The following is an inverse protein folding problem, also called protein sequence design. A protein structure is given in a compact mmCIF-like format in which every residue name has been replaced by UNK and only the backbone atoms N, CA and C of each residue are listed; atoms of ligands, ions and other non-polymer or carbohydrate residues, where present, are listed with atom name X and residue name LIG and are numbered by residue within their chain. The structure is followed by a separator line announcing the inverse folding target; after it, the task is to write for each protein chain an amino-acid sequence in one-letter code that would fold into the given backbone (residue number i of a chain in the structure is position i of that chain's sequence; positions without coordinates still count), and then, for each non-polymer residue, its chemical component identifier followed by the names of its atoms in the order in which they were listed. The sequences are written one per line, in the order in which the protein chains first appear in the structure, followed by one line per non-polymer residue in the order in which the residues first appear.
data_IF_078634883264
#
_entry.id   IF_078634883264
#
_cell.length_a   1.000
_cell.length_b   1.000
_cell.length_c   1.000
_cell.angle_alpha   90.00
_cell.angle_beta   90.00
_cell.angle_gamma   90.00
#
_symmetry.space_group_name_H-M   'P 1'
#
loop_
_entity.id
_entity.type
_entity.pdbx_description
1 polymer ?
#
# COMPACT_ATOMS: atom_id res chain seq x y z
N UNK A 1 2.71 -26.22 19.70
CA UNK A 1 3.76 -24.98 18.62
C UNK A 1 4.08 -25.94 17.52
N UNK A 2 3.86 -25.89 16.59
CA UNK A 2 4.65 -27.01 15.09
C UNK A 2 4.45 -26.12 13.84
N UNK A 3 4.14 -24.63 13.80
CA UNK A 3 4.37 -24.62 12.57
C UNK A 3 5.30 -23.56 12.05
N UNK A 4 6.38 -23.46 12.44
CA UNK A 4 7.50 -22.45 12.05
C UNK A 4 8.05 -23.16 11.58
N UNK A 5 8.86 -24.88 11.35
CA UNK A 5 9.48 -25.56 10.90
C UNK A 5 9.18 -25.64 8.99
N UNK A 6 7.67 -25.91 8.92
CA UNK A 6 7.43 -26.04 7.23
C UNK A 6 7.66 -24.99 6.38
N UNK A 7 7.84 -23.53 6.99
CA UNK A 7 8.00 -22.66 5.99
C UNK A 7 9.37 -21.92 5.71
N UNK A 8 10.22 -22.62 6.65
CA UNK A 8 11.84 -22.24 6.32
C UNK A 8 12.31 -23.40 5.33
N UNK A 9 11.60 -24.54 5.28
CA UNK A 9 12.13 -25.64 4.32
C UNK A 9 11.33 -25.67 2.96
N UNK A 10 9.73 -24.99 3.09
CA UNK A 10 9.57 -25.02 1.72
C UNK A 10 10.15 -23.41 1.35
N UNK A 11 10.93 -22.63 1.49
CA UNK A 11 11.72 -21.40 1.36
C UNK A 11 13.05 -22.35 0.63
N UNK A 12 13.68 -23.14 1.50
CA UNK A 12 15.30 -23.82 1.19
C UNK A 12 14.69 -25.08 -0.04
N UNK A 13 13.68 -25.31 -0.51
CA UNK A 13 12.87 -26.16 -1.65
C UNK A 13 13.19 -25.31 -3.08
N UNK A 14 12.43 -23.72 -2.69
CA UNK A 14 12.59 -22.77 -3.83
C UNK A 14 13.99 -22.60 -3.72
N UNK A 15 14.61 -22.04 -3.36
CA UNK A 15 16.05 -21.61 -3.50
C UNK A 15 16.95 -23.00 -4.43
N UNK A 16 16.48 -24.61 -3.89
CA UNK A 16 17.51 -25.26 -4.46
C UNK A 16 17.07 -25.88 -5.64
N UNK A 17 15.87 -25.60 -6.25
CA UNK A 17 14.85 -26.25 -7.32
C UNK A 17 15.90 -25.07 -8.52
N UNK A 18 15.54 -24.01 -8.20
CA UNK A 18 15.83 -22.84 -9.66
C UNK A 18 17.47 -22.12 -9.35
N UNK A 19 18.83 -22.67 -8.07
CA UNK A 19 19.60 -22.76 -8.71
C UNK A 19 20.22 -23.50 -9.54
N UNK A 20 19.81 -24.34 -9.84
CA UNK A 20 19.93 -26.07 -10.93
C UNK A 20 19.00 -25.37 -12.30
N UNK A 21 18.22 -24.52 -11.97
CA UNK A 21 17.52 -24.28 -13.83
C UNK A 21 17.75 -22.63 -14.38
N UNK A 22 18.78 -22.51 -13.84
CA UNK A 22 19.26 -21.09 -14.85
C UNK A 22 20.03 -22.06 -16.40
N UNK A 23 19.21 -21.34 -17.72
CA UNK A 23 20.17 -21.91 -18.31
C UNK A 23 21.40 -21.51 -18.82
N UNK A 24 22.13 -21.74 -19.09
CA UNK A 24 23.78 -21.53 -18.78
C UNK A 24 24.35 -20.04 -19.71
N UNK A 25 22.83 -19.81 -20.49
CA UNK A 25 23.47 -18.55 -21.26
C UNK A 25 22.56 -17.48 -20.52
N UNK A 26 23.25 -16.05 -20.26
CA UNK A 26 22.32 -14.62 -19.83
C UNK A 26 22.24 -14.77 -18.16
N UNK A 27 22.92 -14.07 -17.53
CA UNK A 27 22.55 -13.64 -16.09
C UNK A 27 21.12 -12.87 -15.79
N UNK A 28 19.80 -13.29 -16.38
CA UNK A 28 18.82 -12.49 -16.01
C UNK A 28 18.15 -13.04 -14.83
N UNK A 29 18.31 -12.38 -14.04
CA UNK A 29 17.83 -12.57 -12.41
C UNK A 29 17.05 -11.97 -11.83
N UNK A 30 16.21 -11.35 -13.02
CA UNK A 30 14.44 -10.76 -13.56
C UNK A 30 13.37 -11.80 -12.51
N UNK A 31 13.65 -13.18 -12.81
CA UNK A 31 12.24 -13.96 -12.48
C UNK A 31 13.00 -14.16 -11.17
N UNK A 32 14.19 -14.35 -10.86
CA UNK A 32 14.33 -14.42 -9.07
C UNK A 32 14.22 -13.74 -8.07
N UNK A 33 14.41 -12.65 -8.52
CA UNK A 33 14.05 -10.97 -7.77
C UNK A 33 12.44 -11.25 -7.91
N UNK A 34 11.86 -10.97 -8.93
CA UNK A 34 10.32 -11.22 -9.06
C UNK A 34 10.12 -12.15 -8.33
N UNK A 35 10.16 -13.29 -7.72
CA UNK A 35 9.86 -14.07 -7.18
C UNK A 35 10.29 -14.16 -5.57
N UNK A 36 11.27 -13.64 -5.28
CA UNK A 36 12.14 -13.53 -4.02
C UNK A 36 10.64 -12.11 -3.65
N UNK A 37 10.56 -11.40 -4.53
CA UNK A 37 9.46 -10.29 -4.38
C UNK A 37 8.23 -10.21 -4.07
N UNK A 38 7.66 -11.70 -4.94
CA UNK A 38 6.51 -12.67 -4.38
C UNK A 38 6.81 -12.59 -3.11
N UNK A 39 7.50 -13.53 -2.92
CA UNK A 39 8.07 -14.74 -1.69
C UNK A 39 8.06 -13.57 -0.23
N UNK A 40 8.88 -12.58 -0.18
CA UNK A 40 8.20 -10.77 0.52
C UNK A 40 6.64 -10.21 0.38
N UNK A 41 6.10 -10.33 -1.05
CA UNK A 41 4.84 -9.90 -1.48
C UNK A 41 3.58 -10.70 -0.13
N UNK A 42 3.92 -11.67 -0.10
CA UNK A 42 3.12 -12.95 0.50
C UNK A 42 3.06 -13.13 2.27
N UNK A 43 4.68 -12.43 2.73
CA UNK A 43 4.59 -12.55 4.31
C UNK A 43 4.15 -10.88 4.52
N UNK A 44 2.12 -10.90 5.11
CA UNK A 44 1.58 -9.58 5.49
C UNK A 44 2.46 -8.81 6.38
N UNK A 45 2.41 -7.84 5.93
CA UNK A 45 2.91 -6.38 6.36
C UNK A 45 1.86 -5.53 6.07
N UNK A 46 2.45 -4.15 7.07
CA UNK A 46 1.64 -3.27 7.06
C UNK A 46 3.02 -2.55 7.33
N UNK A 47 2.65 -1.35 6.18
CA UNK A 47 3.30 -0.11 6.10
C UNK A 47 2.79 1.36 6.56
N UNK A 48 3.59 2.27 7.22
CA UNK A 48 3.63 3.64 7.08
C UNK A 48 4.17 4.64 6.40
N UNK A 49 3.71 5.38 5.53
CA UNK A 49 3.90 5.73 4.21
C UNK A 49 3.96 7.73 5.45
N UNK A 50 4.99 8.08 6.24
CA UNK A 50 5.45 8.96 6.67
C UNK A 50 5.15 10.26 5.55
N UNK A 51 4.98 11.59 5.95
CA UNK A 51 5.14 12.43 5.04
C UNK A 51 5.40 13.60 6.23
N UNK A 52 6.75 14.41 6.34
CA UNK A 52 6.53 15.61 6.99
C UNK A 52 6.14 16.94 6.42
N UNK A 53 5.06 17.58 6.57
CA UNK A 53 4.18 18.15 6.08
C UNK A 53 4.45 19.88 6.34
N UNK A 54 5.44 20.25 7.55
CA UNK A 54 6.49 21.43 8.12
C UNK A 54 7.38 20.60 8.95
N UNK A 55 7.80 21.89 9.66
CA UNK A 55 8.97 21.49 11.15
C UNK A 55 8.34 20.72 12.20
N UNK A 56 7.10 20.90 12.34
CA UNK A 56 6.28 20.51 13.72
C UNK A 56 5.11 19.27 13.27
N UNK A 57 5.28 19.30 12.28
CA UNK A 57 4.10 18.21 11.53
C UNK A 57 4.24 17.48 10.84
N UNK A 58 3.64 16.09 10.78
CA UNK A 58 3.27 15.44 9.72
C UNK A 58 2.59 14.07 10.15
N UNK A 59 2.24 13.66 9.02
CA UNK A 59 0.95 13.05 8.77
C UNK A 59 1.25 11.19 7.97
N UNK A 60 0.82 10.37 8.85
CA UNK A 60 1.59 8.86 8.81
C UNK A 60 -0.07 8.16 7.86
N UNK A 61 0.47 7.84 6.85
CA UNK A 61 -0.80 6.93 6.01
C UNK A 61 -0.38 5.51 6.32
N UNK A 62 -0.90 5.11 6.81
CA UNK A 62 -0.78 3.14 7.08
C UNK A 62 -2.12 2.27 5.86
N UNK A 63 -0.90 1.48 5.67
CA UNK A 63 -1.23 0.47 4.62
C UNK A 63 -1.65 -0.59 4.43
N UNK A 64 -2.39 -1.71 3.44
CA UNK A 64 -1.88 -2.86 3.73
C UNK A 64 -0.85 -3.39 2.66
N UNK A 65 0.03 -3.26 2.93
CA UNK A 65 1.52 -3.18 2.07
C UNK A 65 2.73 -4.29 2.55
N UNK A 66 2.63 -5.41 1.57
CA UNK A 66 3.78 -6.09 2.63
C UNK A 66 4.78 -5.67 2.98
N UNK A 67 5.62 -6.32 3.60
CA UNK A 67 6.89 -6.00 4.18
C UNK A 67 8.26 -5.41 3.58
N UNK A 68 7.92 -6.21 2.36
CA UNK A 68 9.08 -6.02 1.14
C UNK A 68 8.87 -5.14 0.79
N UNK A 69 7.71 -4.40 0.45
CA UNK A 69 6.98 -3.34 -0.36
C UNK A 69 6.91 -2.04 0.24
N UNK A 70 7.04 -1.86 1.15
CA UNK A 70 7.11 -0.99 2.69
C UNK A 70 8.39 -0.08 2.40
N UNK A 71 8.97 0.44 1.16
CA UNK A 71 10.34 0.77 0.99
C UNK A 71 9.91 2.13 -0.13
N UNK A 72 10.78 3.46 0.34
CA UNK A 72 10.54 4.01 -0.77
C UNK A 72 11.15 4.25 -2.17
N UNK A 73 10.74 4.30 -3.03
CA UNK A 73 11.61 3.91 -4.27
C UNK A 73 12.77 5.15 -3.79
N UNK A 74 14.24 4.69 -3.95
CA UNK A 74 15.41 4.93 -3.84
C UNK A 74 16.25 5.47 -4.96
N UNK A 75 15.81 5.17 -6.27
CA UNK A 75 15.67 5.93 -7.63
C UNK A 75 14.87 6.32 -8.50
N UNK A 76 14.89 7.22 -9.17
CA UNK A 76 13.62 7.63 -10.09
C UNK A 76 13.34 6.21 -11.17
N UNK A 77 13.71 5.82 -11.34
CA UNK A 77 13.96 4.35 -12.42
C UNK A 77 12.47 3.74 -11.82
N UNK A 78 12.83 3.45 -9.88
CA UNK A 78 12.34 2.38 -9.53
C UNK A 78 10.64 2.95 -9.13
N UNK A 79 10.64 4.73 -9.23
CA UNK A 79 9.94 5.05 -9.04
C UNK A 79 8.13 5.41 -10.25
N UNK A 80 9.23 5.44 -11.12
CA UNK A 80 8.93 5.28 -12.22
C UNK A 80 8.16 3.73 -12.22
N UNK A 81 8.45 2.79 -11.88
CA UNK A 81 8.26 1.28 -12.45
C UNK A 81 7.31 0.95 -11.29
N UNK A 82 7.29 1.76 -10.01
CA UNK A 82 6.24 1.32 -8.64
C UNK A 82 4.84 2.10 -9.99
N UNK A 83 5.44 3.59 -10.04
CA UNK A 83 3.93 4.01 -10.62
C UNK A 83 3.35 3.20 -11.66
N UNK A 84 3.84 2.95 -12.70
CA UNK A 84 3.30 1.89 -13.76
C UNK A 84 2.74 0.80 -13.04
N UNK A 85 3.08 -0.02 -11.85
CA UNK A 85 2.51 -1.17 -11.56
C UNK A 85 1.44 -0.93 -10.92
N UNK A 86 1.57 0.30 -9.88
CA UNK A 86 0.41 0.65 -9.01
C UNK A 86 -0.82 0.77 -10.38
N UNK A 87 -0.35 1.85 -11.41
CA UNK A 87 -1.68 2.09 -12.16
C UNK A 87 -2.04 1.21 -12.57
N UNK A 88 -1.55 -0.05 -12.94
CA UNK A 88 -1.88 -1.42 -13.80
C UNK A 88 -2.38 -2.32 -13.31
N UNK A 89 -2.62 -2.23 -11.40
CA UNK A 89 -3.23 -2.95 -10.48
C UNK A 89 -4.93 -1.90 -10.38
N UNK A 90 -4.98 -0.56 -10.46
CA UNK A 90 -6.12 0.23 -10.32
C UNK A 90 -6.39 -0.04 -11.66
N UNK A 91 -6.13 0.19 -13.08
CA UNK A 91 -6.81 -0.03 -14.39
C UNK A 91 -7.77 -1.79 -14.05
N UNK A 92 -6.82 -2.90 -13.48
CA UNK A 92 -7.52 -3.96 -13.51
C UNK A 92 -8.75 -3.82 -12.39
N UNK A 93 -8.78 -2.83 -11.57
CA UNK A 93 -10.24 -2.81 -10.87
C UNK A 93 -11.03 -1.82 -11.18
N UNK A 94 -10.85 -0.86 -12.55
CA UNK A 94 -12.03 -0.11 -12.89
C UNK A 94 -12.44 -0.98 -14.20
N UNK A 95 -11.43 -1.84 -14.82
CA UNK A 95 -11.85 -2.76 -15.91
C UNK A 95 -12.95 -3.85 -14.73
N UNK A 96 -12.41 -3.86 -13.94
CA UNK A 96 -13.72 -5.08 -13.50
C UNK A 96 -15.25 -4.20 -13.00
N UNK A 97 -14.85 -3.13 -13.01
CA UNK A 97 -16.00 -2.31 -12.48
C UNK A 97 -17.15 -1.86 -13.47
N UNK A 98 -16.36 -1.90 -14.71
CA UNK A 98 -17.12 -1.47 -16.54
C UNK A 98 -17.07 -0.19 -16.75
N UNK A 99 -17.71 0.26 -17.92
CA UNK A 99 -17.80 1.33 -17.91
C UNK A 99 -18.31 2.67 -17.55
N UNK A 100 -18.82 2.40 -16.12
CA UNK A 100 -18.70 3.65 -15.40
C UNK A 100 -17.62 3.76 -14.55
N UNK A 101 -16.13 3.20 -14.93
CA UNK A 101 -15.33 3.48 -14.38
C UNK A 101 -14.42 4.24 -15.66
N UNK A 102 -14.62 4.43 -16.60
CA UNK A 102 -14.12 4.63 -17.89
C UNK A 102 -13.32 6.05 -17.46
N UNK A 103 -13.65 6.98 -16.89
CA UNK A 103 -13.05 8.44 -16.68
C UNK A 103 -12.58 8.42 -15.84
N UNK A 104 -12.84 7.49 -14.56
CA UNK A 104 -12.02 7.58 -13.19
C UNK A 104 -10.67 6.99 -14.41
N UNK A 105 -10.63 5.90 -14.69
CA UNK A 105 -9.49 5.17 -15.63
C UNK A 105 -8.41 6.04 -16.33
N UNK A 106 -9.27 6.52 -17.15
CA UNK A 106 -8.50 7.88 -18.18
C UNK A 106 -8.00 8.83 -16.86
N UNK A 107 -8.24 9.53 -15.67
CA UNK A 107 -7.96 10.04 -15.30
C UNK A 107 -6.68 9.78 -14.20
N UNK A 108 -6.78 8.65 -13.96
CA UNK A 108 -5.71 7.92 -13.01
C UNK A 108 -4.33 7.78 -14.04
N UNK A 109 -5.19 7.45 -14.91
CA UNK A 109 -3.67 6.96 -16.25
C UNK A 109 -2.74 8.44 -16.50
N UNK A 110 -4.10 9.27 -16.72
CA UNK A 110 -3.06 10.82 -16.86
C UNK A 110 -2.01 11.48 -15.95
N UNK A 111 -2.81 10.99 -14.89
CA UNK A 111 -1.85 11.49 -13.10
C UNK A 111 -0.92 10.78 -12.62
N UNK A 112 -0.90 9.75 -13.84
CA UNK A 112 0.75 8.44 -13.64
C UNK A 112 1.16 9.22 -14.40
N UNK A 113 0.71 9.23 -15.64
CA UNK A 113 1.57 9.56 -16.74
C UNK A 113 2.14 11.10 -16.63
N UNK A 114 1.38 11.73 -15.84
CA UNK A 114 2.21 13.19 -15.44
C UNK A 114 3.36 13.42 -14.13
N UNK A 115 3.51 12.23 -13.09
CA UNK A 115 4.51 11.41 -12.49
C UNK A 115 5.45 11.14 -12.81
N UNK A 116 4.87 10.67 -13.77
CA UNK A 116 6.17 10.06 -14.79
C UNK A 116 7.02 10.81 -15.50
N UNK A 117 6.57 11.50 -16.17
CA UNK A 117 7.13 12.79 -16.79
C UNK A 117 7.93 13.31 -16.10
N UNK A 118 7.22 14.17 -14.69
CA UNK A 118 7.85 14.64 -13.76
C UNK A 118 9.22 14.11 -12.94
N UNK A 119 9.05 12.67 -12.54
CA UNK A 119 10.45 11.87 -12.59
C UNK A 119 11.54 12.14 -13.40
N UNK A 120 10.87 11.70 -14.93
CA UNK A 120 12.11 11.94 -15.98
C UNK A 120 12.72 12.86 -16.29
N UNK A 121 11.72 14.14 -15.95
CA UNK A 121 12.66 15.51 -15.86
C UNK A 121 13.20 16.09 -14.53
N UNK A 122 13.36 14.78 -13.95
CA UNK A 122 14.45 15.06 -12.65
C UNK A 122 15.85 14.67 -12.76
N UNK A 123 16.39 15.52 -12.47
CA UNK A 123 18.19 15.25 -11.96
C UNK A 123 17.80 13.56 -10.92
N UNK A 124 19.16 12.48 -10.92
CA UNK A 124 18.68 11.62 -9.66
C UNK A 124 19.25 12.34 -8.59
N UNK A 125 19.93 13.80 -8.13
CA UNK A 125 20.40 14.73 -7.04
C UNK A 125 18.76 15.27 -6.75
N UNK A 126 18.12 15.55 -7.60
CA UNK A 126 16.86 16.40 -7.35
C UNK A 126 15.86 15.08 -6.65
N UNK A 127 15.78 14.27 -7.54
CA UNK A 127 15.14 12.93 -6.72
C UNK A 127 15.20 12.99 -5.40
N UNK A 128 16.30 12.43 -5.16
CA UNK A 128 16.99 12.06 -4.15
C UNK A 128 16.33 12.98 -3.17
N UNK A 129 16.80 14.70 -3.47
CA UNK A 129 16.03 15.87 -2.33
C UNK A 129 14.22 16.06 -2.21
N UNK A 130 13.99 15.37 -2.97
CA UNK A 130 12.30 15.21 -3.17
C UNK A 130 11.71 14.10 -1.54
N UNK A 131 12.95 12.82 -2.15
CA UNK A 131 12.50 11.59 -0.80
C UNK A 131 12.68 12.25 0.44
N UNK A 132 13.31 13.62 1.12
CA UNK A 132 13.90 13.83 2.47
C UNK A 132 12.70 14.10 3.39
N UNK A 133 11.35 14.25 2.57
CA UNK A 133 10.29 14.79 3.67
C UNK A 133 9.21 13.54 3.48
N UNK A 134 9.54 12.30 2.93
CA UNK A 134 8.83 11.05 2.76
C UNK A 134 9.65 10.08 3.69
N UNK A 135 9.37 9.02 4.40
CA UNK A 135 9.68 7.77 5.04
C UNK A 135 9.03 6.70 4.73
N UNK A 136 9.02 5.41 4.58
CA UNK A 136 8.28 3.99 4.55
C UNK A 136 8.91 3.59 6.04
N UNK A 137 7.95 3.00 6.62
CA UNK A 137 8.19 2.34 8.45
C UNK A 137 6.70 1.27 7.82
N UNK A 138 7.80 -0.05 8.31
CA UNK A 138 6.93 -1.35 8.50
C UNK A 138 6.58 -0.99 10.07
N UNK A 139 5.01 -1.33 10.43
CA UNK A 139 4.35 -1.44 11.38
C UNK A 139 3.74 -3.08 11.15
N UNK A 140 3.33 -2.99 12.87
CA UNK A 140 3.04 -4.50 13.06
C UNK A 140 1.82 -5.05 12.73
N UNK A 141 1.16 -3.83 12.90
CA UNK A 141 -0.36 -4.42 12.73
C UNK A 141 -1.41 -3.41 12.61
N UNK A 142 -1.90 -2.56 10.97
CA UNK A 142 -2.70 -2.24 10.74
C UNK A 142 -4.19 -1.59 12.17
N UNK A 143 -4.55 -2.61 12.25
CA UNK A 143 -5.80 -2.34 12.86
C UNK A 143 -5.32 -1.63 14.46
N UNK A 144 -4.52 -2.01 14.84
CA UNK A 144 -3.43 -1.68 16.11
C UNK A 144 -2.74 -0.08 16.07
N UNK A 145 -2.38 0.06 15.01
CA UNK A 145 -1.80 1.35 14.94
C UNK A 145 -2.96 2.16 14.73
N UNK A 146 -4.08 2.02 13.67
CA UNK A 146 -5.09 2.80 13.58
C UNK A 146 -5.89 2.67 14.74
N UNK A 147 -6.07 2.24 16.11
CA UNK A 147 -6.62 2.38 17.37
C UNK A 147 -7.32 3.49 17.23
N UNK A 148 -6.85 4.45 17.75
CA UNK A 148 -7.39 6.09 18.19
C UNK A 148 -8.12 6.67 17.46
N UNK A 149 -7.98 6.85 15.94
CA UNK A 149 -8.42 6.78 14.67
C UNK A 149 -9.64 6.01 14.60
N UNK A 150 -10.14 4.59 14.70
CA UNK A 150 -10.72 3.67 14.82
C UNK A 150 -12.12 4.32 15.87
N UNK A 151 -11.43 4.49 17.26
CA UNK A 151 -12.01 5.28 18.06
C UNK A 151 -13.08 6.47 18.07
N UNK A 152 -12.00 7.66 17.21
CA UNK A 152 -12.45 8.40 17.01
C UNK A 152 -13.47 8.45 15.98
N UNK A 153 -13.78 7.80 15.07
CA UNK A 153 -14.87 7.28 14.30
C UNK A 153 -16.00 6.00 15.17
N UNK A 154 -15.83 6.23 16.06
CA UNK A 154 -16.68 5.82 16.88
C UNK A 154 -17.19 4.23 17.39
N UNK A 155 -15.73 4.05 17.17
CA UNK A 155 -15.92 2.03 17.29
C UNK A 155 -15.63 1.86 18.61
N UNK A 156 -16.44 0.72 19.26
CA UNK A 156 -15.85 0.35 20.55
C UNK A 156 -14.66 -0.35 20.63
N UNK A 157 -13.69 -0.89 21.57
CA UNK A 157 -12.08 -1.53 22.08
C UNK A 157 -13.18 -2.75 20.67
N UNK A 158 -14.08 -3.51 21.52
CA UNK A 158 -14.33 -5.12 21.58
C UNK A 158 -14.80 -5.07 19.72
N UNK A 159 -15.24 -3.87 18.97
CA UNK A 159 -15.52 -3.69 17.63
C UNK A 159 -14.31 -3.76 16.68
N UNK A 160 -13.59 -3.01 17.15
CA UNK A 160 -11.87 -2.90 16.83
C UNK A 160 -11.20 -4.38 16.74
N UNK A 161 -11.13 -4.86 18.20
CA UNK A 161 -10.79 -6.17 18.28
C UNK A 161 -11.24 -6.81 17.12
N UNK A 162 -12.11 -7.05 16.85
CA UNK A 162 -13.14 -7.83 16.09
C UNK A 162 -13.01 -7.50 14.30
N UNK A 163 -12.25 -6.27 14.28
CA UNK A 163 -11.33 -5.85 12.47
C UNK A 163 -10.30 -6.61 12.47
N UNK A 164 -10.43 -6.57 11.15
CA UNK A 164 -8.71 -7.49 10.27
C UNK A 164 -8.33 -6.04 10.15
N UNK A 165 -6.69 -6.65 9.46
CA UNK A 165 -5.97 -5.97 8.60
C UNK A 165 -6.47 -6.48 6.95
N UNK A 166 -6.73 -5.41 6.13
CA UNK A 166 -6.31 -5.61 4.52
C UNK A 166 -5.66 -6.05 3.88
N UNK A 167 -5.79 -7.40 3.09
CA UNK A 167 -4.93 -7.33 2.38
C UNK A 167 -4.65 -6.50 1.08
N UNK A 168 -3.65 -6.54 0.41
CA UNK A 168 -2.79 -5.82 -0.55
C UNK A 168 -4.24 -5.44 -1.91
N UNK A 169 -4.62 -6.21 -2.24
CA UNK A 169 -5.93 -6.75 -3.15
C UNK A 169 -7.08 -5.61 -2.13
N UNK A 170 -7.25 -5.05 -1.20
CA UNK A 170 -8.30 -4.89 -0.35
C UNK A 170 -7.99 -2.88 0.03
N UNK A 171 -6.30 -3.00 -0.09
CA UNK A 171 -5.20 -1.38 -0.42
C UNK A 171 -6.02 -0.98 -1.60
N UNK A 172 -5.62 -1.80 -3.14
CA UNK A 172 -5.45 -1.09 -4.32
C UNK A 172 -7.39 -0.97 -4.34
N UNK A 173 -7.88 -2.07 -3.86
CA UNK A 173 -9.50 -1.39 -4.06
C UNK A 173 -9.69 -0.56 -3.36
N UNK A 174 -9.62 0.17 -1.89
CA UNK A 174 -9.69 1.39 -1.14
C UNK A 174 -8.95 2.61 -2.12
N UNK A 175 -7.29 2.65 -2.76
CA UNK A 175 -7.30 3.37 -3.17
C UNK A 175 -7.76 3.62 -4.69
N UNK A 176 -8.37 2.48 -5.44
CA UNK A 176 -9.57 2.81 -6.80
C UNK A 176 -10.21 3.82 -6.17
N UNK A 177 -11.20 3.49 -5.27
CA UNK A 177 -12.45 4.36 -4.13
C UNK A 177 -12.59 5.68 -3.76
N UNK A 178 -11.09 5.92 -3.64
CA UNK A 178 -10.52 7.19 -3.02
C UNK A 178 -10.71 7.96 -4.34
N UNK A 179 -9.69 7.21 -5.37
CA UNK A 179 -9.47 8.40 -6.30
C UNK A 179 -10.95 8.17 -7.33
N UNK A 180 -11.60 7.93 -7.52
CA UNK A 180 -12.62 7.74 -8.27
C UNK A 180 -13.82 8.64 -7.03
N UNK A 181 -13.49 8.64 -5.87
CA UNK A 181 -14.10 9.73 -4.95
C UNK A 181 -13.93 11.29 -5.29
N UNK A 182 -12.45 11.18 -5.54
CA UNK A 182 -11.53 12.60 -5.76
C UNK A 182 -11.82 13.27 -6.89
N UNK A 183 -12.12 12.11 -8.24
CA UNK A 183 -13.01 12.30 -9.19
C UNK A 183 -14.25 12.85 -9.28
N UNK A 184 -15.04 12.59 -8.35
CA UNK A 184 -16.41 13.06 -8.33
C UNK A 184 -16.91 12.22 -8.91
N UNK A 185 -17.16 10.46 -9.21
CA UNK A 185 -17.77 9.64 -10.12
C UNK A 185 -18.03 8.20 -9.00
N UNK A 186 -19.24 9.16 -8.74
CA UNK A 186 -20.27 8.00 -7.73
C UNK A 186 -20.27 6.85 -8.51
N UNK A 187 -21.20 7.12 -9.47
CA UNK A 187 -21.07 5.52 -10.21
C UNK A 187 -20.20 4.60 -10.59
N UNK A 188 -18.57 5.52 -10.53
CA UNK A 188 -17.89 4.65 -10.47
C UNK A 188 -17.66 3.41 -9.36
N UNK A 189 -17.54 4.21 -8.05
CA UNK A 189 -17.54 4.08 -6.76
C UNK A 189 -18.75 2.98 -6.36
N UNK A 190 -19.50 2.95 -6.76
CA UNK A 190 -21.02 1.92 -6.75
C UNK A 190 -20.35 0.70 -7.12
N UNK A 191 -19.92 1.05 -8.74
CA UNK A 191 -19.47 -0.12 -9.60
C UNK A 191 -18.01 -1.02 -9.27
N UNK A 192 -16.86 0.03 -8.57
CA UNK A 192 -15.93 -0.70 -7.49
C UNK A 192 -16.13 -1.64 -6.42
N UNK A 193 -17.70 -1.65 -5.78
CA UNK A 193 -17.96 -1.71 -4.72
C UNK A 193 -18.74 -2.65 -4.88
N UNK A 194 -19.35 -2.75 -5.75
CA UNK A 194 -20.28 -4.35 -6.34
C UNK A 194 -19.35 -5.16 -6.99
N UNK A 195 -18.56 -4.77 -7.70
CA UNK A 195 -17.54 -5.41 -8.61
C UNK A 195 -16.14 -6.33 -7.72
N UNK A 196 -15.61 -5.78 -6.19
CA UNK A 196 -14.78 -6.28 -4.98
C UNK A 196 -15.26 -7.64 -4.46
N UNK A 197 -14.58 -8.31 -4.34
CA UNK A 197 -14.62 -9.69 -3.97
C UNK A 197 -14.69 -9.19 -2.30
N UNK A 198 -14.15 -7.97 -1.96
CA UNK A 198 -13.72 -7.63 -0.57
C UNK A 198 -15.08 -6.77 0.17
N UNK A 199 -15.62 -7.82 0.49
CA UNK A 199 -17.13 -7.26 1.13
C UNK A 199 -16.47 -7.00 2.58
N UNK A 200 -15.62 -7.48 3.37
CA UNK A 200 -15.43 -6.90 4.44
C UNK A 200 -14.79 -5.18 4.85
N UNK A 201 -14.58 -4.81 3.66
CA UNK A 201 -14.38 -2.68 3.36
C UNK A 201 -15.22 -2.47 3.26
N UNK A 202 -16.89 -3.37 2.91
CA UNK A 202 -17.30 -2.33 2.52
C UNK A 202 -18.68 -2.35 2.96
N UNK A 203 -18.80 -3.13 3.87
CA UNK A 203 -19.92 -3.47 5.16
C UNK A 203 -19.96 -1.96 6.16
N UNK A 204 -20.75 -1.80 6.86
CA UNK A 204 -21.35 -1.17 7.75
C UNK A 204 -21.80 -1.86 8.62
N UNK A 205 -21.17 -1.59 9.95
CA UNK A 205 -19.90 -0.69 9.70
C UNK A 205 -18.45 -1.35 8.82
N UNK A 206 -17.64 -1.12 8.48
CA UNK A 206 -16.26 -1.86 8.01
C UNK A 206 -15.96 -2.71 9.16
N UNK A 207 -15.35 -4.06 8.89
CA UNK A 207 -14.68 -5.38 9.23
C UNK A 207 -13.21 -5.27 8.67
N UNK A 208 -12.78 -4.63 7.36
CA UNK A 208 -11.37 -4.44 7.36
C UNK A 208 -10.42 -2.98 7.17
N UNK A 209 -9.55 -3.17 7.80
CA UNK A 209 -8.89 -1.49 7.74
C UNK A 209 -7.76 -2.00 6.69
N UNK A 210 -7.92 -1.17 5.32
CA UNK A 210 -6.99 -1.58 4.70
C UNK A 210 -5.77 -0.20 4.39
N UNK A 211 -6.47 0.91 4.92
CA UNK A 211 -5.97 2.22 4.93
C UNK A 211 -6.07 3.01 6.07
N UNK A 212 -5.88 3.75 6.49
CA UNK A 212 -5.96 4.66 7.61
C UNK A 212 -4.83 5.85 7.64
N UNK A 213 -5.43 6.88 8.45
CA UNK A 213 -4.70 7.77 8.62
C UNK A 213 -4.30 8.57 9.63
N UNK A 214 -3.16 9.25 9.94
CA UNK A 214 -2.81 9.33 11.52
C UNK A 214 -2.17 10.91 11.51
N UNK A 215 -1.99 11.67 12.33
CA UNK A 215 -1.34 13.28 11.90
C UNK A 215 -0.99 13.21 13.64
N UNK A 216 0.18 13.97 13.49
CA UNK A 216 1.23 14.03 14.70
C UNK A 216 2.12 15.62 14.76
N UNK A 217 2.06 16.46 15.77
CA UNK A 217 2.41 17.61 15.86
C UNK A 217 2.21 18.28 17.13
N UNK A 218 2.86 19.14 17.57
CA UNK A 218 2.28 19.78 18.61
C UNK A 218 0.73 20.71 18.95
N UNK A 219 -0.06 20.82 18.24
CA UNK A 219 -1.19 21.06 18.07
C UNK A 219 -2.24 19.59 17.64
N UNK A 220 -1.66 18.78 17.54
CA UNK A 220 -2.36 17.28 17.09
C UNK A 220 -3.57 16.81 18.19
N UNK A 221 -4.88 16.22 17.92
CA UNK A 221 -5.48 15.70 19.21
C UNK A 221 -4.63 14.07 19.55
N UNK A 222 -5.09 13.73 20.61
CA UNK A 222 -4.22 12.50 21.16
C UNK A 222 -5.73 11.12 20.19
N UNK A 223 -6.37 11.85 19.86
CA UNK A 223 -7.10 10.69 18.98
C UNK A 223 -6.77 10.58 17.35
N UNK A 224 -5.79 12.05 16.60
CA UNK A 224 -5.78 11.82 15.59
C UNK A 224 -3.64 10.44 15.64
N UNK A 225 -3.60 10.77 16.35
CA UNK A 225 -2.38 9.83 16.58
C UNK A 225 -2.05 8.37 16.31
N UNK A 226 -1.30 8.13 15.75
CA UNK A 226 -1.55 6.47 15.55
C UNK A 226 -0.45 5.94 17.06
N UNK A 227 -1.11 4.13 17.15
CA UNK A 227 -1.19 3.81 18.49
C UNK A 227 0.70 4.08 19.38
N UNK A 228 1.60 3.60 18.43
CA UNK A 228 3.32 3.09 18.19
C UNK A 228 4.19 4.26 17.49
N UNK A 229 3.40 4.44 16.35
CA UNK A 229 4.35 4.92 15.45
C UNK A 229 5.09 6.63 16.03
N UNK A 230 4.39 6.89 17.09
CA UNK A 230 5.15 8.34 17.76
C UNK A 230 6.60 7.64 18.11
N UNK A 231 6.63 6.86 18.36
CA UNK A 231 8.06 6.18 19.41
C UNK A 231 9.45 5.69 18.38
N UNK A 232 8.78 6.07 16.72
CA UNK A 232 9.75 5.97 15.46
C UNK A 232 10.04 7.20 15.02
N UNK A 233 10.28 8.24 15.59
CA UNK A 233 9.97 9.72 14.70
C UNK A 233 11.17 10.74 16.48
#
# INVERSE_FOLDING_TARGET
MKKTKSISLALLFVVAVFTNCIPKEEKDNSPVIALLLYANDQLSGNCASVTKTNSTTYTATLLSVPKGGCSQPGTKEEAVAQTKSETAKLQTIYSKAGSNCNATSTAATSTANYLINAYNNMTEDQYKVSLVNGKMVAIGNLVTESHNTLKNAGRTDEQIAAMKPGSLEDYYTMSAVAFATAATQPTCVIAIKDSSTNAGLFTTPPTVVALSSCTYGSSQPATTKCANLNLEF
#
